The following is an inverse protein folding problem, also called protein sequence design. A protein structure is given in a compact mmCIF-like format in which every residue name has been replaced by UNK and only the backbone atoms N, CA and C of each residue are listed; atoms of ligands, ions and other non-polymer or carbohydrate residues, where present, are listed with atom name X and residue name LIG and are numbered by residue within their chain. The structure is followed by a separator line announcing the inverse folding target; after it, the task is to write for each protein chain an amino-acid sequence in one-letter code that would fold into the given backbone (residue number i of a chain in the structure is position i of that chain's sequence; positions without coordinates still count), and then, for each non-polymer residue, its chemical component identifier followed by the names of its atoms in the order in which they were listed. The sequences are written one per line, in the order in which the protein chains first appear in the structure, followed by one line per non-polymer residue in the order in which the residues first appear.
data_IF_200961428601
#
_entry.id   IF_200961428601
#
_cell.length_a   1.000
_cell.length_b   1.000
_cell.length_c   1.000
_cell.angle_alpha   90.00
_cell.angle_beta   90.00
_cell.angle_gamma   90.00
#
_symmetry.space_group_name_H-M   'P 1'
#
loop_
_entity.id
_entity.type
_entity.pdbx_description
1 polymer ?
#
# COMPACT_ATOMS: atom_id res chain seq x y z
N UNK A 1 8.94 4.70 -8.58
CA UNK A 1 8.31 3.43 -8.83
C UNK A 1 9.43 2.55 -8.40
N UNK A 2 9.30 1.53 -7.59
CA UNK A 2 10.47 0.24 -7.66
C UNK A 2 9.90 -0.54 -8.13
N UNK A 3 10.84 -2.05 -8.21
CA UNK A 3 10.50 -2.92 -8.70
C UNK A 3 9.83 -3.92 -7.73
N UNK A 4 8.90 -4.31 -7.92
CA UNK A 4 7.87 -5.12 -6.99
C UNK A 4 8.66 -6.19 -6.84
N UNK A 5 8.48 -6.38 -5.17
CA UNK A 5 9.81 -7.93 -5.04
C UNK A 5 8.57 -9.07 -5.17
N UNK A 6 9.69 -10.23 -5.47
CA UNK A 6 8.80 -11.81 -5.67
C UNK A 6 8.37 -11.87 -4.43
N UNK A 7 7.24 -12.60 -3.97
CA UNK A 7 6.51 -12.83 -3.08
C UNK A 7 5.68 -14.50 -3.69
N UNK A 8 5.16 -15.14 -2.56
CA UNK A 8 3.93 -16.50 -3.17
C UNK A 8 2.74 -15.67 -2.93
N UNK A 9 2.26 -15.51 -4.22
CA UNK A 9 0.73 -15.33 -3.66
C UNK A 9 -0.47 -16.37 -3.31
N UNK A 10 -1.02 -16.16 -2.34
CA UNK A 10 -1.81 -16.81 -1.66
C UNK A 10 -3.08 -17.36 -2.45
N UNK A 11 -3.75 -18.31 -2.55
CA UNK A 11 -5.10 -18.22 -3.44
C UNK A 11 -6.28 -17.64 -2.47
N UNK A 12 -7.02 -17.13 -3.00
CA UNK A 12 -8.30 -16.91 -2.63
C UNK A 12 -9.32 -17.63 -1.06
N UNK A 13 -8.84 -18.71 -0.87
CA UNK A 13 -9.77 -19.29 0.02
C UNK A 13 -8.40 -19.45 1.33
N UNK A 14 -7.56 -19.35 0.85
CA UNK A 14 -6.41 -19.41 2.13
C UNK A 14 -5.87 -18.17 2.47
N UNK A 15 -5.75 -16.98 1.60
CA UNK A 15 -6.16 -15.57 2.01
C UNK A 15 -7.32 -15.49 2.80
N UNK A 16 -8.12 -15.83 2.74
CA UNK A 16 -9.76 -15.66 3.62
C UNK A 16 -9.37 -16.11 5.51
N UNK A 17 -8.31 -16.94 5.58
CA UNK A 17 -7.85 -17.51 6.84
C UNK A 17 -7.68 -16.05 7.44
N UNK A 18 -6.38 -15.41 6.70
CA UNK A 18 -5.57 -14.69 7.55
C UNK A 18 -6.34 -13.31 7.23
N UNK A 19 -7.59 -13.09 6.77
CA UNK A 19 -7.80 -11.74 6.67
C UNK A 19 -8.40 -11.05 7.95
N UNK A 20 -7.99 -11.56 9.32
CA UNK A 20 -8.72 -10.99 10.61
C UNK A 20 -7.38 -10.51 11.17
N UNK A 21 -5.88 -11.63 10.81
CA UNK A 21 -4.62 -10.86 10.85
C UNK A 21 -4.36 -10.00 10.39
N UNK A 22 -4.43 -9.92 8.91
CA UNK A 22 -4.36 -8.46 7.73
C UNK A 22 -5.43 -7.43 8.36
N UNK A 23 -6.29 -7.90 9.29
CA UNK A 23 -6.80 -6.25 9.50
C UNK A 23 -6.84 -5.55 10.66
N UNK A 24 -6.57 -6.85 11.78
CA UNK A 24 -5.71 -6.38 13.12
C UNK A 24 -4.36 -5.67 12.90
N UNK A 25 -3.66 -5.89 12.28
CA UNK A 25 -2.07 -5.78 12.12
C UNK A 25 -2.02 -4.62 10.98
N UNK A 26 -3.15 -4.47 9.87
CA UNK A 26 -3.55 -2.85 9.30
C UNK A 26 -3.95 -2.10 9.80
N UNK A 27 -4.76 -1.98 10.92
CA UNK A 27 -5.54 -1.07 11.86
C UNK A 27 -4.13 -0.68 12.90
N UNK A 28 -3.19 -1.52 13.42
CA UNK A 28 -1.82 -1.49 13.96
C UNK A 28 -1.36 -0.54 13.67
N UNK A 29 -0.86 -0.81 12.58
CA UNK A 29 0.34 -0.53 11.36
C UNK A 29 -0.57 1.08 11.28
N UNK A 30 -1.54 1.41 10.78
CA UNK A 30 -2.44 2.64 10.71
C UNK A 30 -2.30 3.59 11.87
N UNK A 31 -2.56 2.98 13.24
CA UNK A 31 -2.62 4.24 14.55
C UNK A 31 -1.03 4.53 14.70
N UNK A 32 -0.16 3.63 14.34
CA UNK A 32 1.50 4.20 14.44
C UNK A 32 1.88 4.97 13.48
N UNK A 33 0.93 4.67 12.15
CA UNK A 33 1.50 5.81 11.03
C UNK A 33 0.98 7.14 11.73
N UNK A 34 -0.37 7.19 11.88
CA UNK A 34 -1.05 8.38 12.37
C UNK A 34 -0.19 9.04 13.62
N UNK A 35 -0.35 8.05 14.66
CA UNK A 35 0.76 8.73 16.00
C UNK A 35 2.34 9.14 15.72
N UNK A 36 2.57 8.94 14.77
CA UNK A 36 4.24 9.29 14.11
C UNK A 36 3.47 10.66 13.00
N UNK A 37 3.02 10.84 12.68
CA UNK A 37 2.54 12.19 11.61
C UNK A 37 1.37 13.00 11.86
N UNK A 38 0.57 12.96 13.60
CA UNK A 38 0.01 13.57 13.81
C UNK A 38 0.84 14.80 14.29
N UNK A 39 1.78 14.93 14.28
CA UNK A 39 2.70 16.29 14.96
C UNK A 39 3.04 16.60 13.13
N UNK A 40 3.68 16.54 12.16
CA UNK A 40 3.64 16.81 11.24
C UNK A 40 3.31 17.91 10.66
N UNK A 41 3.57 19.53 10.46
CA UNK A 41 3.14 20.21 10.06
C UNK A 41 4.40 21.40 8.83
N UNK A 42 3.77 21.53 7.96
CA UNK A 42 4.75 22.13 6.99
C UNK A 42 5.18 21.24 6.00
N UNK A 43 4.54 20.12 5.76
CA UNK A 43 4.88 19.21 4.64
C UNK A 43 4.64 20.18 3.33
N UNK A 44 5.58 20.48 2.42
CA UNK A 44 5.71 20.83 1.06
C UNK A 44 4.10 20.94 0.03
N UNK A 45 4.01 20.95 -0.35
CA UNK A 45 2.89 20.31 -1.54
C UNK A 45 3.50 20.30 -3.04
N UNK A 46 3.83 18.57 -2.53
CA UNK A 46 4.74 17.89 -3.56
C UNK A 46 3.56 17.29 -4.87
N UNK A 47 2.43 18.43 -5.41
CA UNK A 47 1.63 17.57 -6.35
C UNK A 47 1.41 17.69 -7.63
N UNK A 48 2.80 17.13 -7.78
CA UNK A 48 2.95 16.62 -9.38
C UNK A 48 3.39 14.71 -9.11
N UNK A 49 3.02 14.08 -8.82
CA UNK A 49 3.27 12.32 -8.94
C UNK A 49 2.28 12.13 -9.92
N UNK A 50 2.27 12.53 -11.39
CA UNK A 50 1.55 11.84 -12.44
C UNK A 50 1.83 10.73 -12.56
N UNK A 51 0.97 9.19 -12.08
CA UNK A 51 0.96 7.96 -12.09
C UNK A 51 0.15 7.24 -13.18
N UNK A 52 1.27 7.79 -14.26
CA UNK A 52 1.07 7.32 -15.65
C UNK A 52 0.93 5.93 -15.80
N UNK A 53 0.14 5.07 -16.30
CA UNK A 53 -0.07 3.59 -16.62
C UNK A 53 -0.41 3.68 -18.25
N UNK A 54 0.49 2.93 -18.93
CA UNK A 54 0.48 2.76 -20.47
C UNK A 54 0.00 1.61 -20.80
N UNK A 55 -0.90 1.29 -21.63
CA UNK A 55 -1.47 -0.03 -22.74
C UNK A 55 -0.33 -0.12 -23.80
N UNK A 56 0.76 -1.24 -23.99
CA UNK A 56 0.91 -1.72 -24.85
C UNK A 56 0.14 -2.47 -25.94
N UNK A 57 -0.80 -1.64 -26.99
CA UNK A 57 -1.02 -2.07 -27.94
C UNK A 57 -0.40 -2.79 -29.33
N UNK A 58 -0.46 -4.06 -29.34
CA UNK A 58 0.29 -4.73 -30.26
C UNK A 58 -0.69 -4.79 -31.85
N UNK A 59 -0.44 -4.17 -33.06
CA UNK A 59 -1.48 -4.66 -34.03
C UNK A 59 -0.45 -5.78 -34.44
#
# INVERSE_FOLDING_TARGET
MGLLSLGTPLTWPEGKKYTDHACYHGISQFLHIWDRLKGRQGDELLWRGDEVTSALLFL
#
